data_IF_857256311865
#
_entry.id   IF_857256311865
#
_cell.length_a   1.000
_cell.length_b   1.000
_cell.length_c   1.000
_cell.angle_alpha   90.00
_cell.angle_beta   90.00
_cell.angle_gamma   90.00
#
_symmetry.space_group_name_H-M   'P 1'
#
loop_
_entity.id
_entity.type
_entity.pdbx_description
1 polymer ?
#
# COMPACT_ATOMS: atom_id res chain seq x y z
N UNK A 1 15.14 -27.73 -34.15
CA UNK A 1 14.59 -28.06 -32.78
C UNK A 1 16.19 -27.12 -32.46
N UNK A 2 15.28 -25.53 -32.38
CA UNK A 2 16.26 -24.25 -31.40
C UNK A 2 15.31 -23.93 -30.44
N UNK A 3 15.98 -23.61 -29.43
CA UNK A 3 16.10 -22.16 -28.03
C UNK A 3 14.48 -21.58 -28.46
N UNK A 4 14.13 -21.77 -27.33
CA UNK A 4 13.33 -20.92 -26.39
C UNK A 4 13.85 -19.48 -25.49
N UNK A 5 13.85 -18.18 -25.86
CA UNK A 5 14.15 -17.49 -25.15
C UNK A 5 13.30 -17.02 -23.44
N UNK A 6 14.33 -17.82 -22.50
CA UNK A 6 14.13 -17.30 -21.21
C UNK A 6 14.92 -14.99 -21.38
N UNK A 7 13.63 -14.62 -20.58
CA UNK A 7 14.46 -13.21 -19.89
C UNK A 7 13.35 -12.24 -20.24
N UNK A 8 12.39 -11.68 -18.94
CA UNK A 8 12.06 -10.38 -19.24
C UNK A 8 10.91 -10.25 -18.27
N UNK A 9 10.42 -10.83 -17.42
CA UNK A 9 9.40 -10.92 -16.18
C UNK A 9 9.41 -9.72 -15.13
N UNK A 10 9.29 -8.17 -16.15
CA UNK A 10 9.07 -7.15 -15.51
C UNK A 10 6.92 -7.46 -15.19
N UNK A 11 7.13 -6.95 -13.49
CA UNK A 11 5.75 -7.54 -13.36
C UNK A 11 4.84 -7.08 -14.21
N UNK A 12 4.12 -8.15 -14.54
CA UNK A 12 2.85 -8.18 -15.56
C UNK A 12 1.86 -8.08 -14.64
N UNK A 13 1.09 -6.93 -14.44
CA UNK A 13 -0.41 -7.21 -13.80
C UNK A 13 -1.12 -7.92 -14.66
N UNK A 14 -1.53 -8.90 -14.08
CA UNK A 14 -2.20 -9.86 -14.63
C UNK A 14 -4.19 -8.91 -14.99
N UNK A 15 -4.12 -9.45 -16.34
CA UNK A 15 -5.41 -9.29 -17.01
C UNK A 15 -6.71 -8.94 -15.91
N UNK A 16 -6.95 -10.04 -14.82
CA UNK A 16 -8.00 -9.61 -14.37
C UNK A 16 -7.56 -9.18 -12.87
N UNK A 17 -6.10 -8.48 -12.87
CA UNK A 17 -6.37 -7.54 -11.24
C UNK A 17 -6.60 -6.12 -11.90
N UNK A 18 -6.97 -5.37 -12.87
CA UNK A 18 -7.24 -4.06 -13.43
C UNK A 18 -8.96 -4.10 -13.63
N UNK A 19 -9.39 -5.02 -13.47
CA UNK A 19 -11.03 -5.76 -13.81
C UNK A 19 -11.21 -5.07 -12.22
N UNK A 20 -10.63 -5.97 -11.14
CA UNK A 20 -11.11 -5.83 -9.93
C UNK A 20 -10.98 -4.62 -8.95
N UNK A 21 -9.45 -4.09 -9.68
CA UNK A 21 -9.94 -2.82 -8.83
C UNK A 21 -10.52 -1.63 -9.43
N UNK A 22 -10.84 -1.84 -10.69
CA UNK A 22 -12.46 -0.95 -11.51
C UNK A 22 -13.70 -1.31 -11.05
N UNK A 23 -13.83 -2.71 -10.31
CA UNK A 23 -15.02 -2.72 -10.08
C UNK A 23 -15.45 -2.33 -8.55
N UNK A 24 -14.01 -2.34 -7.60
CA UNK A 24 -14.10 -1.60 -6.66
C UNK A 24 -14.67 0.00 -6.00
N UNK A 25 -13.56 0.71 -7.55
CA UNK A 25 -13.31 2.02 -7.13
C UNK A 25 -14.70 2.80 -7.99
N UNK A 26 -15.60 1.93 -8.62
CA UNK A 26 -16.44 2.57 -9.68
C UNK A 26 -18.28 2.93 -8.89
N UNK A 27 -17.97 2.66 -7.19
CA UNK A 27 -18.94 3.05 -6.54
C UNK A 27 -20.61 2.83 -6.78
N UNK A 28 -20.52 1.47 -7.34
CA UNK A 28 -21.53 0.58 -7.16
C UNK A 28 -22.12 0.11 -5.93
N UNK A 29 -22.96 0.40 -5.14
CA UNK A 29 -22.79 -0.36 -3.44
C UNK A 29 -22.32 -1.36 -3.96
N UNK A 30 -21.16 -2.10 -3.56
CA UNK A 30 -20.76 -3.47 -3.11
C UNK A 30 -20.56 -3.25 -1.09
N UNK A 31 -21.87 -3.88 -0.68
CA UNK A 31 -21.99 -4.03 0.53
C UNK A 31 -20.89 -4.29 1.11
N UNK A 32 -19.80 -3.53 1.85
CA UNK A 32 -18.88 -4.45 2.91
C UNK A 32 -18.52 -5.29 3.31
N UNK A 33 -19.72 -5.73 3.60
CA UNK A 33 -20.30 -7.47 3.83
C UNK A 33 -19.31 -8.61 2.39
N UNK A 34 -19.40 -8.22 1.27
CA UNK A 34 -18.99 -8.47 0.36
C UNK A 34 -17.39 -8.68 0.12
N UNK A 35 -16.67 -8.22 0.88
CA UNK A 35 -15.11 -7.94 0.62
C UNK A 35 -14.59 -9.29 0.52
N UNK A 36 -14.59 -10.66 0.28
CA UNK A 36 -14.22 -11.24 0.45
C UNK A 36 -12.65 -11.84 0.76
N UNK A 37 -11.79 -12.21 1.29
CA UNK A 37 -10.70 -13.06 1.06
C UNK A 37 -9.89 -12.53 0.07
N UNK A 38 -10.73 -12.90 -0.78
CA UNK A 38 -9.78 -13.11 -2.05
C UNK A 38 -9.65 -11.48 -3.08
N UNK A 39 -10.92 -10.24 -2.59
CA UNK A 39 -10.33 -8.71 -2.56
C UNK A 39 -9.28 -8.36 -1.41
N UNK A 40 -9.45 -8.81 -0.74
CA UNK A 40 -8.18 -7.74 0.12
C UNK A 40 -7.03 -8.63 -0.13
N UNK A 41 -6.91 -9.35 -0.23
CA UNK A 41 -5.55 -10.31 -0.83
C UNK A 41 -5.24 -9.78 -2.57
N UNK A 42 -5.89 -9.19 -3.06
CA UNK A 42 -5.83 -9.01 -4.54
C UNK A 42 -4.99 -7.03 -4.11
N UNK A 43 -5.59 -6.34 -3.21
CA UNK A 43 -5.25 -5.41 -2.86
C UNK A 43 -3.93 -5.43 -2.08
N UNK A 44 -3.75 -6.35 -1.65
CA UNK A 44 -2.56 -6.93 -0.58
C UNK A 44 -1.04 -7.09 -1.49
N UNK A 45 -1.54 -8.13 -2.83
CA UNK A 45 -0.39 -8.12 -3.48
C UNK A 45 -0.28 -6.61 -4.65
N UNK A 46 -1.10 -5.86 -4.73
CA UNK A 46 -0.78 -5.01 -5.57
C UNK A 46 -0.16 -3.78 -4.90
N UNK A 47 -0.53 -3.51 -3.55
CA UNK A 47 0.25 -2.38 -2.73
C UNK A 47 1.37 -2.94 -1.77
N UNK A 48 1.75 -4.13 -1.74
CA UNK A 48 3.23 -4.54 -1.53
C UNK A 48 4.41 -4.53 -2.63
N UNK A 49 5.39 -3.53 -1.78
CA UNK A 49 6.56 -4.34 -2.29
C UNK A 49 6.96 -5.14 -2.57
N UNK A 50 7.60 -5.74 -3.78
CA UNK A 50 8.01 -7.07 -4.15
C UNK A 50 8.84 -8.35 -2.87
N UNK A 51 9.44 -7.31 -2.20
CA UNK A 51 10.12 -8.04 -1.21
C UNK A 51 9.40 -8.29 0.12
N UNK A 52 8.11 -8.41 0.01
CA UNK A 52 7.25 -8.76 1.16
C UNK A 52 6.69 -10.05 0.86
N UNK A 53 6.88 -10.15 -0.77
CA UNK A 53 6.53 -11.58 -0.85
C UNK A 53 7.23 -12.79 -1.16
N UNK A 54 8.86 -12.38 -1.18
CA UNK A 54 9.63 -13.20 -1.22
C UNK A 54 10.14 -14.51 -0.52
N UNK A 55 9.34 -14.11 0.75
CA UNK A 55 9.80 -15.11 1.98
C UNK A 55 8.88 -16.23 1.64
N UNK A 56 9.02 -17.18 0.68
CA UNK A 56 8.10 -18.25 0.28
C UNK A 56 8.25 -18.57 -1.26
N UNK A 57 8.91 -17.81 -1.96
CA UNK A 57 9.42 -18.87 -3.35
C UNK A 57 11.08 -18.46 -3.99
N UNK A 58 11.52 -18.12 -2.96
CA UNK A 58 12.81 -17.99 -2.99
C UNK A 58 14.21 -19.14 -2.65
N UNK A 59 13.65 -20.02 -1.80
CA UNK A 59 14.60 -20.82 -1.19
C UNK A 59 15.09 -21.97 -1.86
N UNK A 60 15.69 -21.85 -2.98
CA UNK A 60 16.94 -22.64 -3.50
C UNK A 60 18.78 -21.66 -3.67
N UNK A 61 19.10 -21.75 -3.30
CA UNK A 61 20.54 -21.68 -3.30
C UNK A 61 20.79 -20.38 -3.19
N UNK A 62 21.76 -19.99 -2.13
CA UNK A 62 23.52 -20.62 -2.01
C UNK A 62 23.51 -20.14 -0.63
N UNK A 63 24.58 -21.48 -0.09
CA UNK A 63 25.38 -21.07 1.01
C UNK A 63 26.48 -19.96 0.73
N UNK A 64 27.22 -19.13 1.66
CA UNK A 64 29.04 -18.94 2.38
C UNK A 64 29.12 -18.11 2.81
N UNK A 65 29.69 -17.71 3.57
CA UNK A 65 30.74 -17.13 5.02
C UNK A 65 30.64 -15.72 4.68
N UNK A 66 31.85 -15.06 5.59
CA UNK A 66 32.31 -14.98 7.30
C UNK A 66 32.03 -13.73 7.62
N UNK A 67 32.16 -13.84 9.04
CA UNK A 67 32.78 -13.13 10.26
C UNK A 67 33.64 -11.49 10.09
N UNK A 68 33.87 -10.65 10.90
CA UNK A 68 34.62 -10.44 11.51
C UNK A 68 34.21 -9.70 13.40
N UNK A 69 34.62 -9.95 14.02
CA UNK A 69 35.27 -8.98 15.15
C UNK A 69 36.44 -8.38 15.70
N UNK A 70 36.39 -7.44 15.90
CA UNK A 70 37.27 -7.12 17.54
C UNK A 70 36.38 -6.32 18.55
N UNK A 71 37.13 -6.48 19.71
CA UNK A 71 36.77 -6.11 20.80
C UNK A 71 36.99 -4.70 21.66
N UNK A 72 36.50 -4.29 22.64
CA UNK A 72 37.16 -3.37 23.55
C UNK A 72 37.97 -1.84 23.99
N UNK A 73 36.87 -1.12 24.43
CA UNK A 73 37.99 -0.60 25.67
C UNK A 73 36.62 0.63 26.52
N UNK A 74 37.47 0.79 27.54
CA UNK A 74 37.02 1.18 28.78
C UNK A 74 36.82 2.61 28.98
N UNK A 75 36.05 3.84 29.64
CA UNK A 75 36.39 4.51 31.12
C UNK A 75 36.19 5.94 30.52
N UNK A 76 35.47 6.93 30.65
CA UNK A 76 36.03 7.83 32.06
C UNK A 76 34.73 8.69 32.19
N UNK A 77 34.14 9.23 33.57
CA UNK A 77 33.46 10.21 34.03
C UNK A 77 33.43 11.62 33.54
N UNK A 78 32.56 12.80 33.80
CA UNK A 78 32.30 13.59 34.39
C UNK A 78 31.42 14.75 33.99
N UNK A 79 30.44 14.77 35.06
CA UNK A 79 29.64 16.21 35.14
C UNK A 79 28.81 16.53 34.73
N UNK A 80 27.30 17.68 35.76
CA UNK A 80 25.92 17.67 36.07
C UNK A 80 25.99 19.45 35.95
N UNK A 81 25.43 19.47 35.03
CA UNK A 81 24.66 21.06 35.07
C UNK A 81 23.06 21.05 35.22
N UNK A 82 22.81 21.78 36.19
CA UNK A 82 20.98 21.95 36.21
C UNK A 82 20.63 22.26 34.94
N UNK A 83 18.81 21.73 34.99
CA UNK A 83 17.80 22.14 33.96
C UNK A 83 16.70 22.09 35.14
N UNK A 84 15.70 23.30 35.07
CA UNK A 84 14.83 23.45 36.27
C UNK A 84 13.13 22.70 35.29
N UNK A 85 12.36 22.22 36.25
CA UNK A 85 11.30 21.51 36.04
C UNK A 85 9.91 22.78 34.85
N UNK A 86 9.14 22.04 33.91
CA UNK A 86 8.78 22.75 32.94
C UNK A 86 7.18 22.09 33.47
N UNK A 87 6.15 22.17 33.77
CA UNK A 87 4.98 22.13 34.25
C UNK A 87 4.64 20.17 33.46
N UNK A 88 4.11 19.47 33.84
CA UNK A 88 3.82 18.19 33.11
C UNK A 88 2.04 18.18 32.61
N UNK A 89 1.70 18.55 31.25
CA UNK A 89 0.71 18.28 30.65
C UNK A 89 0.40 16.88 31.11
N UNK A 90 -0.70 15.90 31.35
CA UNK A 90 -0.91 14.68 31.04
C UNK A 90 -1.05 14.14 29.81
N UNK A 91 -0.33 13.32 29.80
CA UNK A 91 0.24 12.63 28.29
C UNK A 91 -0.74 10.79 28.87
N UNK A 92 -1.70 10.63 28.22
CA UNK A 92 -2.03 9.57 28.07
C UNK A 92 -1.13 8.41 27.45
N UNK A 93 -1.04 7.32 28.23
CA UNK A 93 0.34 6.48 27.49
C UNK A 93 -0.31 5.84 26.03
N UNK A 94 0.24 6.24 25.29
CA UNK A 94 -0.02 5.33 23.64
C UNK A 94 0.73 4.14 23.68
N UNK A 95 0.57 3.41 23.50
CA UNK A 95 1.06 2.01 24.27
C UNK A 95 1.51 1.43 23.08
N UNK A 96 2.09 2.08 21.76
CA UNK A 96 3.05 1.71 20.71
C UNK A 96 4.29 2.07 21.04
N UNK A 97 5.12 0.88 21.14
CA UNK A 97 7.11 1.29 21.20
C UNK A 97 7.15 2.25 20.62
N UNK A 98 7.59 3.61 20.84
CA UNK A 98 7.90 5.25 19.74
C UNK A 98 8.50 4.95 18.47
N UNK A 99 9.37 3.51 18.54
CA UNK A 99 10.68 3.47 17.73
C UNK A 99 10.05 3.29 16.40
N UNK A 100 8.26 2.21 16.12
CA UNK A 100 7.92 1.79 14.89
C UNK A 100 6.53 2.43 14.20
N UNK A 101 7.01 3.10 13.42
CA UNK A 101 5.70 4.05 12.39
C UNK A 101 5.98 3.09 11.38
N UNK A 102 4.03 3.42 11.21
CA UNK A 102 3.48 3.03 9.87
C UNK A 102 3.79 3.30 8.44
N UNK A 103 4.93 3.27 7.53
CA UNK A 103 5.15 3.89 6.36
C UNK A 103 4.15 3.87 5.62
N UNK A 104 3.98 5.27 4.41
CA UNK A 104 2.81 5.15 3.46
C UNK A 104 3.91 4.54 2.34
N UNK A 105 2.78 3.56 1.53
CA UNK A 105 3.30 2.71 0.44
C UNK A 105 2.92 2.85 -1.03
N UNK A 106 1.31 3.40 -0.78
CA UNK A 106 0.79 4.03 -2.07
C UNK A 106 -0.59 4.73 -1.38
N UNK A 107 -0.94 5.27 -2.50
CA UNK A 107 -1.97 6.51 -2.39
C UNK A 107 -2.91 6.15 -3.53
N UNK A 108 -3.97 6.19 -3.51
CA UNK A 108 -5.20 6.13 -4.78
C UNK A 108 -6.23 7.54 -4.50
N UNK A 109 -5.76 8.55 -5.82
CA UNK A 109 -6.72 9.08 -5.50
C UNK A 109 -7.27 9.25 -6.90
N UNK A 110 -9.10 10.02 -7.08
CA UNK A 110 -9.80 10.35 -8.20
C UNK A 110 -9.90 11.80 -8.57
N UNK A 111 -9.69 12.05 -9.71
CA UNK A 111 -10.05 13.87 -10.06
C UNK A 111 -10.78 13.36 -11.37
N UNK A 112 -12.00 14.70 -11.60
CA UNK A 112 -12.83 14.90 -12.38
C UNK A 112 -11.75 16.28 -13.36
N UNK A 113 -12.06 15.43 -14.87
CA UNK A 113 -11.67 16.57 -15.49
C UNK A 113 -12.21 17.27 -16.41
N UNK A 114 -13.82 17.51 -15.92
CA UNK A 114 -15.08 18.05 -16.32
C UNK A 114 -15.03 18.15 -17.60
N UNK A 115 -14.86 16.85 -18.75
CA UNK A 115 -15.18 17.16 -20.12
C UNK A 115 -15.20 15.77 -21.09
N UNK A 116 -15.91 15.41 -21.38
CA UNK A 116 -15.57 14.17 -22.20
C UNK A 116 -14.32 14.11 -23.00
N UNK A 117 -13.70 12.97 -23.21
CA UNK A 117 -12.05 12.37 -23.78
C UNK A 117 -12.96 11.44 -25.11
N UNK A 118 -12.20 11.47 -25.75
CA UNK A 118 -11.76 10.58 -27.24
C UNK A 118 -10.60 9.75 -26.41
N UNK A 119 -10.44 9.29 -26.09
CA UNK A 119 -9.77 7.71 -25.47
C UNK A 119 -8.32 7.32 -26.84
N UNK A 120 -9.05 7.04 -28.11
CA UNK A 120 -8.09 6.86 -28.98
C UNK A 120 -7.75 8.33 -29.16
N UNK A 121 -7.60 9.18 -29.43
CA UNK A 121 -7.17 10.23 -29.61
C UNK A 121 -6.06 10.90 -28.29
N UNK A 122 -6.00 10.01 -27.75
CA UNK A 122 -5.36 10.38 -26.26
C UNK A 122 -4.03 9.52 -26.54
N UNK A 123 -4.73 7.92 -27.08
CA UNK A 123 -3.44 6.81 -26.63
C UNK A 123 -2.66 6.86 -28.34
N UNK A 124 -3.58 7.63 -29.10
CA UNK A 124 -2.78 7.93 -30.68
C UNK A 124 -1.29 8.55 -30.24
N UNK A 125 -1.72 9.95 -29.46
CA UNK A 125 -0.41 11.21 -29.26
C UNK A 125 0.23 11.29 -28.20
N UNK A 126 -0.12 10.54 -27.05
CA UNK A 126 0.11 10.63 -26.21
C UNK A 126 1.45 8.79 -26.11
N UNK A 127 2.96 9.42 -25.53
CA UNK A 127 3.48 8.89 -25.57
C UNK A 127 3.85 7.25 -24.96
N UNK A 128 3.29 7.67 -23.51
CA UNK A 128 3.09 6.34 -22.60
C UNK A 128 1.90 6.55 -21.76
N UNK A 129 1.02 6.06 -22.89
CA UNK A 129 -0.25 5.33 -23.07
C UNK A 129 -0.74 4.69 -23.48
N UNK A 130 -1.47 3.84 -22.94
CA UNK A 130 -2.00 2.05 -23.83
C UNK A 130 -3.51 2.25 -23.70
N UNK A 131 -4.24 1.82 -24.84
CA UNK A 131 -6.03 1.93 -24.46
C UNK A 131 -5.83 0.56 -25.02
N UNK A 132 -7.01 -0.73 -24.62
CA UNK A 132 -7.31 -1.39 -25.55
C UNK A 132 -9.11 -1.23 -25.05
N UNK A 133 -9.55 -0.86 -25.74
CA UNK A 133 -11.35 -1.30 -25.56
C UNK A 133 -11.69 -2.13 -25.64
N UNK A 134 -11.05 -3.52 -25.59
CA UNK A 134 -12.00 -5.12 -26.03
C UNK A 134 -11.31 -5.38 -24.54
N UNK A 135 -10.44 -4.72 -23.66
CA UNK A 135 -9.48 -5.45 -22.74
C UNK A 135 -10.23 -4.63 -21.45
N UNK A 136 -10.30 -2.95 -21.55
CA UNK A 136 -10.84 -1.97 -20.59
C UNK A 136 -10.85 -1.03 -21.18
N UNK A 137 -11.84 -0.24 -20.67
CA UNK A 137 -12.73 0.94 -21.05
C UNK A 137 -11.74 2.14 -20.94
N UNK A 138 -10.61 2.30 -20.22
CA UNK A 138 -9.76 3.20 -19.95
C UNK A 138 -8.27 3.70 -20.60
N UNK A 139 -7.76 4.48 -20.61
CA UNK A 139 -6.66 5.11 -21.64
C UNK A 139 -5.58 4.52 -19.98
N UNK A 140 -4.41 3.95 -19.77
CA UNK A 140 -3.35 3.77 -19.28
C UNK A 140 -2.30 4.67 -19.50
N UNK A 141 -2.08 5.21 -18.90
CA UNK A 141 -1.17 6.53 -18.77
C UNK A 141 -0.02 6.55 -17.72
N UNK A 142 1.48 6.37 -18.05
CA UNK A 142 2.04 6.29 -16.78
C UNK A 142 3.33 7.66 -17.13
N UNK A 143 3.26 8.32 -16.08
CA UNK A 143 4.60 8.59 -15.88
C UNK A 143 5.76 8.55 -14.96
N UNK A 144 6.99 9.12 -14.83
CA UNK A 144 8.13 8.76 -14.28
C UNK A 144 8.49 9.37 -12.72
N UNK A 145 7.73 11.00 -12.77
CA UNK A 145 8.14 11.73 -11.92
C UNK A 145 6.80 12.90 -11.42
N UNK A 146 5.84 12.60 -10.13
CA UNK A 146 6.58 10.63 -9.65
C UNK A 146 6.02 9.90 -9.98
N UNK A 147 6.50 8.79 -9.37
CA UNK A 147 6.09 7.37 -10.48
C UNK A 147 4.75 7.10 -10.26
N UNK A 148 4.05 7.39 -11.26
CA UNK A 148 2.14 6.78 -10.93
C UNK A 148 1.40 6.15 -12.10
N UNK A 149 0.76 5.64 -11.71
CA UNK A 149 -0.48 5.35 -13.38
C UNK A 149 -1.74 6.00 -13.09
N UNK A 150 -2.23 6.50 -14.14
CA UNK A 150 -3.62 7.07 -14.26
C UNK A 150 -4.22 6.32 -15.40
N UNK A 151 -5.99 6.03 -14.68
CA UNK A 151 -6.46 5.60 -15.79
C UNK A 151 -7.65 6.63 -15.86
N UNK A 152 -7.90 6.87 -17.30
CA UNK A 152 -8.15 8.24 -17.85
C UNK A 152 -9.53 7.37 -18.65
N UNK A 153 -10.43 7.78 -18.11
CA UNK A 153 -12.06 7.47 -19.05
C UNK A 153 -12.47 8.35 -19.65
N UNK A 154 -13.23 7.86 -20.65
CA UNK A 154 -13.76 8.75 -21.84
C UNK A 154 -15.49 9.80 -21.36
N UNK A 155 -15.57 9.38 -19.89
CA UNK A 155 -16.41 10.72 -18.73
C UNK A 155 -15.60 11.42 -18.39
N UNK A 156 -14.27 11.78 -18.38
CA UNK A 156 -13.62 12.53 -18.09
C UNK A 156 -13.17 12.15 -16.25
N UNK A 157 -13.79 11.06 -15.83
CA UNK A 157 -12.89 10.72 -14.65
C UNK A 157 -11.58 9.89 -14.99
N UNK A 158 -10.73 10.61 -13.90
CA UNK A 158 -9.25 9.70 -13.92
C UNK A 158 -9.54 9.27 -12.20
N UNK A 159 -8.48 7.77 -12.00
CA UNK A 159 -7.47 7.97 -11.35
C UNK A 159 -6.36 7.60 -11.02
N UNK A 160 -5.78 8.34 -10.22
CA UNK A 160 -4.50 8.41 -10.49
C UNK A 160 -4.09 7.12 -8.91
N UNK A 161 -2.72 6.47 -9.52
CA UNK A 161 -1.84 5.46 -8.35
C UNK A 161 -0.38 5.55 -8.27
N UNK A 162 0.36 5.01 -7.19
CA UNK A 162 1.06 4.71 -7.15
C UNK A 162 2.59 5.68 -6.19
N UNK A 163 1.62 6.70 -6.00
CA UNK A 163 2.31 7.76 -5.25
C UNK A 163 2.58 7.19 -4.00
N UNK A 164 3.50 8.06 -3.03
CA UNK A 164 3.77 7.57 -1.58
C UNK A 164 3.58 8.74 -0.70
N UNK A 165 3.01 10.11 -1.54
CA UNK A 165 2.84 11.14 -0.07
C UNK A 165 1.58 11.70 -1.12
N UNK A 166 0.04 12.14 -0.39
CA UNK A 166 -1.01 12.98 -0.67
C UNK A 166 -0.75 13.89 -1.53
N UNK A 167 0.54 14.62 -1.28
CA UNK A 167 1.16 15.88 -1.87
C UNK A 167 1.51 15.24 -3.25
N UNK A 168 2.30 14.54 -3.52
CA UNK A 168 2.91 13.52 -5.05
C UNK A 168 1.69 13.07 -5.57
N UNK A 169 0.41 12.29 -4.97
CA UNK A 169 -0.64 11.42 -5.86
C UNK A 169 -1.37 13.04 -6.66
N UNK A 170 -1.57 14.37 -5.66
CA UNK A 170 -2.13 15.47 -6.43
C UNK A 170 -1.37 16.07 -7.09
N UNK A 171 -0.28 16.24 -6.84
CA UNK A 171 0.86 17.20 -8.46
C UNK A 171 0.78 15.79 -9.26
N UNK A 172 0.86 14.03 -9.20
CA UNK A 172 0.95 13.47 -10.37
C UNK A 172 -0.44 13.48 -11.38
N UNK A 173 -1.73 13.83 -10.44
CA UNK A 173 -2.73 13.89 -10.89
C UNK A 173 -2.89 15.42 -12.04
N UNK A 174 -2.23 16.36 -10.87
CA UNK A 174 -2.22 17.65 -11.84
C UNK A 174 -1.34 17.53 -12.82
N UNK A 175 -0.50 16.64 -13.15
CA UNK A 175 0.52 16.46 -13.81
C UNK A 175 -0.19 15.51 -15.68
N UNK A 176 -1.01 14.41 -15.09
CA UNK A 176 -1.64 14.13 -16.09
C UNK A 176 -3.23 15.04 -16.59
N UNK A 177 -3.51 15.83 -16.02
CA UNK A 177 -4.53 16.93 -16.18
C UNK A 177 -3.90 17.83 -17.46
N UNK A 178 -2.29 18.10 -16.88
CA UNK A 178 -1.50 19.30 -17.93
C UNK A 178 -1.50 18.47 -19.59
N UNK A 179 -1.12 17.41 -19.18
CA UNK A 179 -1.14 16.53 -20.23
C UNK A 179 -2.06 16.70 -21.48
N UNK A 180 -3.18 16.09 -20.97
CA UNK A 180 -4.90 16.10 -21.77
C UNK A 180 -4.88 17.29 -21.84
N UNK A 181 -4.45 18.67 -21.41
CA UNK A 181 -4.70 19.30 -22.01
C UNK A 181 -3.61 19.93 -23.52
N UNK A 182 -2.54 19.58 -23.03
CA UNK A 182 -1.47 19.88 -23.88
C UNK A 182 -2.05 18.99 -25.39
N UNK A 183 -3.04 17.82 -25.25
CA UNK A 183 -3.57 17.37 -26.36
C UNK A 183 -4.64 17.97 -27.01
N UNK A 184 -4.99 19.22 -26.56
CA UNK A 184 -6.27 20.13 -27.01
C UNK A 184 -7.47 19.80 -26.52
N UNK A 185 -8.06 19.05 -25.33
CA UNK A 185 -8.70 18.77 -24.17
C UNK A 185 -8.86 19.73 -23.04
N UNK A 186 -10.01 20.33 -23.30
CA UNK A 186 -10.60 21.06 -21.87
C UNK A 186 -10.78 20.95 -20.81
N UNK A 187 -9.77 20.34 -20.42
CA UNK A 187 -9.50 19.45 -19.12
C UNK A 187 -9.34 20.40 -17.82
N UNK A 188 -10.51 20.41 -16.95
CA UNK A 188 -10.25 21.16 -15.68
C UNK A 188 -9.90 20.26 -14.61
N UNK A 189 -9.60 21.03 -13.06
CA UNK A 189 -8.87 19.93 -11.97
C UNK A 189 -10.06 20.14 -10.88
N UNK A 190 -10.87 19.17 -11.04
CA UNK A 190 -12.56 19.17 -10.47
C UNK A 190 -12.38 17.88 -8.97
N UNK A 191 -13.04 18.07 -8.15
CA UNK A 191 -13.32 16.74 -7.13
C UNK A 191 -12.17 15.89 -6.87
N UNK A 192 -10.64 16.69 -6.93
CA UNK A 192 -9.67 15.90 -6.25
C UNK A 192 -9.80 15.27 -5.04
N UNK A 193 -10.03 13.53 -5.24
CA UNK A 193 -10.11 13.46 -3.53
C UNK A 193 -9.13 11.98 -3.19
N UNK A 194 -8.24 11.35 -2.43
CA UNK A 194 -7.92 10.52 -1.64
C UNK A 194 -9.18 9.41 -1.61
N UNK A 195 -9.06 8.42 -2.18
CA UNK A 195 -9.82 6.96 -1.81
C UNK A 195 -9.28 6.14 -1.23
N UNK A 196 -8.05 6.17 -1.15
CA UNK A 196 -7.40 4.68 -0.04
C UNK A 196 -5.65 5.10 0.07
N UNK A 197 -5.47 4.76 0.87
CA UNK A 197 -3.72 4.56 1.72
C UNK A 197 -3.62 3.53 2.08
N UNK A 198 -2.60 3.29 1.37
CA UNK A 198 -1.85 1.57 2.21
C UNK A 198 -0.34 1.94 2.86
N UNK A 199 -0.79 1.58 4.40
CA UNK A 199 0.89 1.88 5.10
C UNK A 199 1.44 0.10 5.03
N UNK A 200 2.63 0.35 5.79
CA UNK A 200 3.58 -0.94 6.12
C UNK A 200 4.04 -0.66 7.12
N UNK A 201 4.17 -1.41 8.27
CA UNK A 201 5.54 -1.60 9.02
C UNK A 201 5.98 -2.84 8.97
N UNK A 202 6.86 -2.83 10.06
CA UNK A 202 7.37 -4.37 10.46
C UNK A 202 7.40 -3.97 11.91
N UNK A 203 6.85 -5.26 12.87
CA UNK A 203 6.73 -4.96 14.13
C UNK A 203 8.02 -5.29 15.01
N UNK A 204 9.06 -6.22 14.09
CA UNK A 204 10.58 -6.92 14.05
C UNK A 204 10.25 -7.95 15.60
N UNK A 205 9.25 -8.70 15.62
CA UNK A 205 9.08 -10.06 15.75
C UNK A 205 8.14 -10.49 15.41
N UNK A 206 8.57 -12.20 15.21
CA UNK A 206 7.65 -13.37 14.72
C UNK A 206 6.56 -13.10 15.83
N UNK A 207 5.16 -13.55 14.71
CA UNK A 207 4.01 -13.42 15.52
C UNK A 207 2.96 -14.45 15.67
N UNK A 208 2.37 -15.09 16.54
CA UNK A 208 1.49 -16.97 16.28
C UNK A 208 0.40 -16.47 16.04
N UNK A 209 0.30 -16.47 13.93
CA UNK A 209 -1.01 -16.18 13.42
C UNK A 209 -2.29 -16.95 14.04
N UNK A 210 -1.95 -18.67 14.53
CA UNK A 210 -3.00 -19.15 15.24
C UNK A 210 -3.89 -19.23 16.54
N UNK A 211 -2.50 -18.45 17.38
CA UNK A 211 -3.43 -17.97 18.56
C UNK A 211 -4.25 -17.05 18.79
N UNK A 212 -3.62 -15.69 17.41
CA UNK A 212 -4.32 -14.94 16.84
C UNK A 212 -5.44 -14.41 16.81
N UNK A 213 -5.72 -16.14 15.59
CA UNK A 213 -6.81 -16.02 14.87
C UNK A 213 -8.04 -16.67 15.80
N UNK A 214 -7.47 -17.44 17.18
CA UNK A 214 -8.01 -18.26 17.78
C UNK A 214 -8.94 -17.11 19.06
N UNK A 215 -8.43 -16.34 19.43
CA UNK A 215 -8.69 -15.02 19.97
C UNK A 215 -9.14 -13.92 19.38
N UNK A 216 -9.12 -13.85 18.77
CA UNK A 216 -9.57 -12.88 17.89
C UNK A 216 -10.51 -13.32 16.52
N UNK A 217 -10.83 -14.15 16.81
CA UNK A 217 -11.81 -15.13 15.32
C UNK A 217 -12.90 -13.89 14.98
N UNK A 218 -13.62 -13.35 15.77
CA UNK A 218 -14.56 -12.33 14.85
C UNK A 218 -14.15 -11.43 13.95
N UNK A 219 -12.76 -10.87 14.12
CA UNK A 219 -12.32 -10.18 13.13
C UNK A 219 -10.85 -10.43 12.67
N UNK A 220 -10.57 -11.83 12.43
CA UNK A 220 -9.31 -12.04 11.77
C UNK A 220 -9.78 -13.34 10.92
N UNK A 221 -9.37 -13.38 10.16
CA UNK A 221 -9.50 -15.18 9.16
C UNK A 221 -8.22 -15.34 8.56
N UNK A 222 -7.44 -16.63 8.97
CA UNK A 222 -6.55 -16.55 8.59
C UNK A 222 -6.33 -18.38 7.94
N UNK A 223 -6.42 -18.50 6.79
CA UNK A 223 -6.74 -19.98 5.85
C UNK A 223 -5.07 -19.50 4.82
N UNK A 224 -4.03 -20.62 5.56
CA UNK A 224 -2.48 -20.15 4.74
C UNK A 224 -2.67 -21.40 3.84
N UNK A 225 -3.08 -21.74 3.51
CA UNK A 225 -3.08 -22.74 2.21
C UNK A 225 -3.50 -21.89 0.77
N UNK A 226 -4.59 -20.90 1.50
CA UNK A 226 -5.49 -19.75 0.24
C UNK A 226 -4.47 -18.34 0.50
N UNK A 227 -3.81 -17.74 1.42
CA UNK A 227 -3.07 -16.61 1.36
C UNK A 227 -2.74 -16.85 2.90
N UNK A 228 -1.05 -16.28 2.84
CA UNK A 228 0.33 -16.97 3.91
C UNK A 228 0.11 -15.86 5.27
N UNK A 229 -0.76 -14.68 5.18
CA UNK A 229 -0.93 -13.36 6.15
C UNK A 229 -2.07 -13.96 6.92
N UNK A 230 -2.73 -13.15 7.74
CA UNK A 230 -3.71 -13.05 8.42
C UNK A 230 -4.06 -11.83 8.59
N UNK A 231 -5.70 -12.25 7.80
CA UNK A 231 -6.81 -10.81 7.42
C UNK A 231 -7.55 -10.07 8.75
N UNK A 232 -6.93 -9.00 9.26
CA UNK A 232 -7.49 -8.34 10.20
C UNK A 232 -8.61 -7.21 9.79
N UNK A 233 -9.76 -7.47 10.34
CA UNK A 233 -11.09 -6.16 10.10
C UNK A 233 -11.10 -5.38 11.41
N UNK A 234 -10.44 -4.21 11.22
CA UNK A 234 -10.75 -3.56 12.08
C UNK A 234 -11.98 -2.26 12.26
N UNK A 235 -12.75 -2.34 13.25
CA UNK A 235 -14.04 -1.84 13.19
C UNK A 235 -13.70 -0.11 13.30
N UNK A 236 -12.89 0.48 13.85
CA UNK A 236 -12.64 1.54 14.23
C UNK A 236 -10.88 1.70 14.76
N UNK A 237 -10.69 2.90 13.75
CA UNK A 237 -11.23 3.08 12.44
C UNK A 237 -11.42 1.88 11.69
N UNK A 238 -12.29 2.33 10.74
CA UNK A 238 -12.15 0.73 10.03
C UNK A 238 -11.61 0.39 8.41
N UNK A 239 -10.35 -0.66 9.15
CA UNK A 239 -9.35 -0.31 8.39
C UNK A 239 -9.04 -2.20 8.09
N UNK A 240 -8.65 -2.44 7.17
CA UNK A 240 -8.08 -4.33 7.08
C UNK A 240 -6.40 -4.02 6.88
N UNK A 241 -6.21 -4.83 8.32
CA UNK A 241 -4.62 -5.34 8.25
C UNK A 241 -4.13 -6.49 7.99
N UNK A 242 -3.21 -7.01 7.39
CA UNK A 242 -2.87 -7.91 7.00
C UNK A 242 -1.34 -8.00 7.72
N UNK A 243 -1.46 -9.54 8.07
CA UNK A 243 -0.44 -9.48 9.71
C UNK A 243 0.36 -11.00 9.11
N UNK A 244 1.91 -10.65 8.88
CA UNK A 244 2.61 -11.87 8.53
C UNK A 244 2.93 -12.91 9.82
N UNK A 245 3.79 -13.72 9.37
CA UNK A 245 4.37 -14.54 10.67
C UNK A 245 5.54 -13.67 11.13
N UNK A 246 6.24 -13.56 10.28
CA UNK A 246 7.74 -12.14 10.12
C UNK A 246 7.47 -11.28 10.99
N UNK A 247 5.95 -10.64 11.08
CA UNK A 247 5.95 -9.77 12.26
C UNK A 247 5.90 -8.36 10.55
N UNK A 248 5.92 -8.57 9.89
CA UNK A 248 5.40 -7.75 8.49
C UNK A 248 3.80 -7.41 8.78
N UNK A 249 3.86 -6.26 8.29
CA UNK A 249 2.02 -5.57 8.73
C UNK A 249 1.85 -4.97 7.48
N UNK A 250 0.85 -4.96 6.90
CA UNK A 250 0.29 -4.09 5.93
C UNK A 250 -1.16 -3.58 6.31
N UNK A 251 -1.33 -1.84 6.07
CA UNK A 251 -2.73 -1.44 6.54
C UNK A 251 -3.56 -0.96 5.28
N UNK A 252 -4.83 -1.42 5.02
CA UNK A 252 -5.36 -0.79 3.53
C UNK A 252 -6.65 -0.58 3.79
N UNK A 253 -7.34 0.66 3.03
CA UNK A 253 -8.61 0.93 3.85
C UNK A 253 -8.91 2.30 3.69
N UNK A 254 -7.81 3.57 4.41
CA UNK A 254 -7.62 4.32 5.06
C UNK A 254 -7.71 5.65 3.91
N UNK A 255 -8.71 6.50 4.20
CA UNK A 255 -8.69 7.73 3.52
C UNK A 255 -7.56 9.07 4.04
N UNK A 256 -7.11 8.82 5.11
CA UNK A 256 -6.64 9.77 5.49
C UNK A 256 -5.55 8.90 6.98
N UNK A 257 -4.29 9.92 6.47
CA UNK A 257 -2.91 8.99 6.94
C UNK A 257 -2.96 8.72 8.63
N UNK A 258 -3.86 9.73 9.34
CA UNK A 258 -3.92 9.30 10.26
C UNK A 258 -4.97 7.75 10.90
N UNK A 259 -5.76 7.48 10.24
CA UNK A 259 -6.28 6.22 10.32
C UNK A 259 -5.43 5.12 10.49
N UNK A 260 -4.08 5.29 9.91
CA UNK A 260 -3.25 4.36 10.04
C UNK A 260 -2.07 3.90 10.77
N UNK A 261 -2.07 5.22 11.85
CA UNK A 261 -1.50 5.77 13.05
C UNK A 261 -2.29 4.92 13.76
N UNK A 262 -3.47 5.39 14.24
CA UNK A 262 -4.76 4.57 14.74
C UNK A 262 -4.92 3.18 15.04
N UNK A 263 -5.10 2.79 13.56
CA UNK A 263 -5.38 1.36 13.46
C UNK A 263 -4.06 0.63 14.30
N UNK A 264 -2.78 0.95 13.93
CA UNK A 264 -1.48 0.23 14.43
C UNK A 264 -1.09 0.43 15.64
N UNK A 265 -1.37 1.66 16.49
CA UNK A 265 -1.19 2.03 17.49
C UNK A 265 -2.46 1.25 18.25
N UNK A 266 -3.77 0.67 18.13
CA UNK A 266 -4.85 0.43 18.63
C UNK A 266 -3.90 -1.54 18.61
N UNK A 267 -3.58 -2.50 17.09
CA UNK A 267 -3.12 -3.38 16.70
C UNK A 267 -2.11 -4.02 17.69
N UNK A 268 -0.96 -3.07 17.27
CA UNK A 268 0.47 -3.34 18.30
C UNK A 268 0.57 -4.04 19.72
N UNK A 269 -0.55 -3.39 20.69
CA UNK A 269 -0.33 -4.52 22.11
C UNK A 269 -0.72 -5.61 22.00
N UNK A 270 -2.05 -6.10 20.87
CA UNK A 270 -2.59 -7.49 20.54
C UNK A 270 -1.24 -8.20 20.37
N UNK A 271 -0.32 -7.59 18.75
CA UNK A 271 0.30 -8.19 18.39
C UNK A 271 1.69 -8.49 19.04
N UNK A 272 1.86 -7.80 20.41
CA UNK A 272 3.34 -7.62 21.12
C UNK A 272 2.77 -8.63 22.09
N UNK A 273 1.27 -9.29 22.75
CA UNK A 273 1.31 -10.45 23.09
C UNK A 273 1.14 -11.63 23.38
N UNK A 274 1.14 -11.65 21.54
CA UNK A 274 1.05 -13.22 20.48
C UNK A 274 2.84 -12.96 19.86
N UNK A 275 3.71 -12.35 20.37
CA UNK A 275 5.18 -12.53 19.96
C UNK A 275 5.52 -14.04 20.08
N UNK A 276 6.21 -14.71 19.18
CA UNK A 276 6.63 -16.43 19.44
C UNK A 276 7.72 -15.96 20.41
N UNK A 277 7.78 -16.60 21.58
CA UNK A 277 9.02 -16.74 22.14
C UNK A 277 10.33 -17.66 21.55
#
# INVERSE_FOLDING_TARGET
MKQHPLLGSGFLISKNMQLLLSDAFMGRHVPMETIGVHQCVVFAMWAMPRHYMEDKWGSQQNLMSPMVTPSSQMATLSNMGPATPSPMTPMTPSSADPGIIPQLQNIVSTVNLGCKLDLKKIALHARNAEYNPKRFAAVIMRIREPRTTALIFSSGKMVCTGAKSEEDSRLAARKYARIIQKLGFPAKFLDFKIQNMVGSCDVKFPIRLEGLVLTHGQFSSYEPELFPGLIYRMVKPRIVLLIFVSGKVVLTGAKVRQEIYEAFDNIYPILKSFKKQ
#
